data_IF_107144271265
#
_entry.id   IF_107144271265
#
_cell.length_a   1.000
_cell.length_b   1.000
_cell.length_c   1.000
_cell.angle_alpha   90.00
_cell.angle_beta   90.00
_cell.angle_gamma   90.00
#
_symmetry.space_group_name_H-M   'P 1'
#
loop_
_entity.id
_entity.type
_entity.pdbx_description
1 polymer ?
#
# COMPACT_ATOMS: atom_id res chain seq x y z
N UNK A 1 -15.25 14.65 20.89
CA UNK A 1 -14.92 13.32 20.00
C UNK A 1 -14.00 12.99 20.86
N UNK A 2 -14.43 11.37 21.26
CA UNK A 2 -13.08 10.98 21.94
C UNK A 2 -11.85 10.44 20.79
N UNK A 3 -10.76 9.64 21.55
CA UNK A 3 -9.78 9.43 21.13
C UNK A 3 -9.88 8.20 20.19
N UNK A 4 -10.75 7.22 20.31
CA UNK A 4 -11.25 6.25 19.68
C UNK A 4 -12.59 6.68 18.28
N UNK A 5 -13.11 7.49 18.42
CA UNK A 5 -13.79 7.87 17.48
C UNK A 5 -13.15 8.50 16.26
N UNK A 6 -11.90 9.09 16.62
CA UNK A 6 -10.89 10.18 15.92
C UNK A 6 -10.30 9.02 15.07
N UNK A 7 -9.51 8.27 16.01
CA UNK A 7 -8.96 6.93 15.36
C UNK A 7 -9.86 5.92 14.61
N UNK A 8 -11.03 5.42 14.58
CA UNK A 8 -11.94 5.21 13.53
C UNK A 8 -12.01 5.78 12.20
N UNK A 9 -12.55 6.92 12.50
CA UNK A 9 -12.51 8.22 11.60
C UNK A 9 -11.00 7.96 10.09
N UNK A 10 -9.58 8.10 11.56
CA UNK A 10 -8.42 8.37 10.38
C UNK A 10 -8.33 6.61 9.83
N UNK A 11 -8.75 5.80 10.38
CA UNK A 11 -8.78 4.59 10.48
C UNK A 11 -9.92 4.37 8.63
N UNK A 12 -10.88 4.76 8.62
CA UNK A 12 -11.91 4.60 7.40
C UNK A 12 -11.49 4.83 6.27
N UNK A 13 -10.96 6.61 6.94
CA UNK A 13 -9.84 7.94 5.27
C UNK A 13 -8.90 7.24 5.10
N UNK A 14 -7.94 6.27 5.70
CA UNK A 14 -7.13 5.49 4.92
C UNK A 14 -7.67 4.46 4.53
N UNK A 15 -8.13 3.49 4.94
CA UNK A 15 -8.76 2.31 4.23
C UNK A 15 -9.76 2.36 2.94
N UNK A 16 -10.41 3.21 2.82
CA UNK A 16 -11.18 3.59 1.79
C UNK A 16 -9.78 4.30 0.84
N UNK A 17 -8.73 5.00 0.78
CA UNK A 17 -7.43 5.33 0.31
C UNK A 17 -6.87 4.13 -0.41
N UNK A 18 -6.57 3.32 0.42
CA UNK A 18 -5.88 1.86 0.02
C UNK A 18 -6.40 1.18 -0.64
N UNK A 19 -8.27 1.19 -0.81
CA UNK A 19 -8.50 0.63 -1.62
C UNK A 19 -8.75 1.13 -2.92
N UNK A 20 -9.12 2.26 -3.29
CA UNK A 20 -8.97 3.04 -4.22
C UNK A 20 -7.36 2.91 -5.12
N UNK A 21 -6.44 2.45 -4.15
CA UNK A 21 -4.86 2.69 -4.59
C UNK A 21 -5.37 1.12 -5.51
N UNK A 22 -5.44 0.10 -4.31
CA UNK A 22 -5.59 -1.56 -4.99
C UNK A 22 -6.68 -1.63 -6.17
N UNK A 23 -7.53 -0.75 -6.72
CA UNK A 23 -8.72 -0.61 -7.82
C UNK A 23 -8.07 -0.38 -8.60
N UNK A 24 -6.89 1.13 -8.53
CA UNK A 24 -6.14 1.71 -9.69
C UNK A 24 -5.03 0.52 -10.28
N UNK A 25 -4.71 -0.59 -9.26
CA UNK A 25 -3.46 -1.26 -10.03
C UNK A 25 -4.43 -2.48 -10.98
N UNK A 26 -5.59 -2.83 -10.90
CA UNK A 26 -6.56 -3.34 -11.59
C UNK A 26 -6.32 -2.42 -12.98
N UNK A 27 -7.05 -1.37 -12.61
CA UNK A 27 -7.35 -1.19 -14.15
C UNK A 27 -6.25 -0.42 -14.89
N UNK A 28 -4.93 -0.17 -14.08
CA UNK A 28 -3.14 0.56 -14.35
C UNK A 28 -2.23 -0.96 -14.99
N UNK A 29 -2.93 -2.41 -14.49
CA UNK A 29 -1.71 -3.49 -14.66
C UNK A 29 -0.74 -2.98 -15.32
N UNK A 30 -1.59 -3.27 -16.80
CA UNK A 30 -0.61 -3.39 -17.87
C UNK A 30 0.65 -2.19 -17.90
N UNK A 31 0.30 -0.91 -17.32
CA UNK A 31 1.24 -0.05 -17.19
C UNK A 31 1.84 -0.05 -16.21
N UNK A 32 1.33 -0.49 -15.23
CA UNK A 32 2.35 -0.66 -14.21
C UNK A 32 2.95 -1.74 -13.82
N UNK A 33 2.84 -2.56 -15.07
CA UNK A 33 3.30 -3.92 -15.25
C UNK A 33 5.13 -3.79 -15.49
N UNK A 34 5.46 -2.60 -16.09
CA UNK A 34 6.38 -1.82 -16.86
C UNK A 34 7.54 -1.46 -15.59
N UNK A 35 6.96 -1.32 -14.32
CA UNK A 35 7.64 -1.36 -13.12
C UNK A 35 8.09 -1.83 -12.34
N UNK A 36 7.80 -3.49 -12.79
CA UNK A 36 8.15 -4.51 -12.15
C UNK A 36 9.37 -4.74 -12.57
N UNK A 37 10.40 -4.85 -12.01
CA UNK A 37 12.01 -5.25 -12.37
C UNK A 37 12.48 -6.24 -13.72
N UNK A 38 12.38 -6.61 -14.53
CA UNK A 38 12.95 -7.27 -15.57
C UNK A 38 13.28 -8.71 -14.95
N UNK A 39 14.40 -8.82 -13.88
CA UNK A 39 14.74 -10.24 -13.56
C UNK A 39 13.17 -10.88 -12.68
N UNK A 40 12.41 -10.14 -12.88
CA UNK A 40 11.42 -10.43 -12.00
C UNK A 40 10.19 -11.95 -12.90
N UNK A 41 10.07 -12.54 -12.58
CA UNK A 41 9.12 -13.59 -13.48
C UNK A 41 7.76 -13.51 -12.96
N UNK A 42 6.84 -13.15 -13.90
CA UNK A 42 5.47 -13.30 -13.90
C UNK A 42 4.95 -11.30 -14.70
N UNK A 43 5.46 -10.98 -14.29
CA UNK A 43 5.22 -9.69 -15.02
C UNK A 43 4.27 -8.82 -14.22
N UNK A 44 3.09 -8.82 -14.94
CA UNK A 44 1.96 -7.98 -14.55
C UNK A 44 0.82 -9.04 -13.40
N UNK A 45 1.67 -9.62 -12.96
CA UNK A 45 0.60 -10.94 -11.93
C UNK A 45 1.18 -10.07 -11.05
N UNK A 46 2.17 -9.81 -10.73
CA UNK A 46 2.64 -9.06 -9.27
C UNK A 46 1.92 -7.41 -9.14
N UNK A 47 1.38 -7.01 -10.48
CA UNK A 47 0.69 -6.10 -9.96
C UNK A 47 -0.87 -6.14 -9.56
N UNK A 48 -1.67 -7.44 -9.95
CA UNK A 48 -2.92 -7.71 -9.74
C UNK A 48 -2.66 -8.51 -7.96
N UNK A 49 -1.06 -8.70 -7.85
CA UNK A 49 -1.32 -9.69 -6.22
C UNK A 49 -1.11 -8.43 -5.09
N UNK A 50 -0.15 -7.37 -5.48
CA UNK A 50 -0.62 -6.07 -4.89
C UNK A 50 -1.68 -5.06 -5.09
N UNK A 51 -2.61 -5.29 -5.87
CA UNK A 51 -3.45 -4.68 -6.07
C UNK A 51 -4.87 -5.41 -5.09
N UNK A 52 -5.05 -6.68 -5.41
CA UNK A 52 -5.50 -7.27 -4.27
C UNK A 52 -5.32 -7.24 -2.73
N UNK A 53 -3.81 -7.24 -2.31
CA UNK A 53 -3.55 -6.85 -1.26
C UNK A 53 -3.67 -6.06 -0.17
N UNK A 54 -3.90 -4.66 -1.39
CA UNK A 54 -4.23 -3.49 -0.90
C UNK A 54 -5.78 -3.56 -0.37
N UNK A 55 -6.79 -3.90 -1.52
CA UNK A 55 -8.41 -3.68 -1.75
C UNK A 55 -8.52 -4.97 -0.05
N UNK A 56 -7.62 -6.13 0.00
CA UNK A 56 -8.19 -6.98 1.18
C UNK A 56 -7.56 -5.98 2.62
N UNK A 57 -6.67 -5.61 2.35
CA UNK A 57 -6.28 -4.53 3.71
C UNK A 57 -7.28 -3.58 4.12
N UNK A 58 -7.65 -2.69 3.40
CA UNK A 58 -8.76 -1.73 3.35
C UNK A 58 -10.23 -2.63 3.77
N UNK A 59 -10.47 -3.50 3.19
CA UNK A 59 -11.94 -4.15 3.79
C UNK A 59 -11.29 -4.72 5.08
N UNK A 60 -10.13 -5.14 5.48
CA UNK A 60 -10.18 -5.63 6.63
C UNK A 60 -9.63 -4.46 7.60
N UNK A 61 -9.00 -3.54 7.79
CA UNK A 61 -9.26 -2.18 8.38
C UNK A 61 -10.93 -1.72 8.47
N UNK A 62 -11.87 -1.69 7.38
CA UNK A 62 -13.04 -1.15 7.15
C UNK A 62 -14.42 -1.66 8.69
N UNK A 63 -14.04 -3.60 8.73
CA UNK A 63 -14.62 -4.64 8.81
C UNK A 63 -14.18 -4.91 10.42
N UNK A 64 -13.07 -3.99 10.60
CA UNK A 64 -12.16 -4.12 11.89
C UNK A 64 -11.71 -5.49 12.23
N UNK A 65 -11.75 -6.59 11.06
CA UNK A 65 -11.31 -7.72 11.48
C UNK A 65 -9.49 -8.19 10.75
N UNK A 66 -8.84 -8.81 11.39
CA UNK A 66 -7.57 -9.15 11.15
C UNK A 66 -6.99 -7.92 10.97
N UNK A 67 -6.96 -6.71 11.27
CA UNK A 67 -6.29 -5.08 11.38
C UNK A 67 -4.84 -5.08 11.65
N UNK A 68 -4.83 -6.06 12.49
CA UNK A 68 -3.07 -6.09 13.05
C UNK A 68 -2.00 -6.95 12.18
N UNK A 69 -2.89 -7.95 11.61
CA UNK A 69 -2.08 -8.70 10.63
C UNK A 69 -2.16 -8.06 8.49
N UNK A 70 -3.40 -7.22 8.82
CA UNK A 70 -3.60 -6.73 7.83
C UNK A 70 -2.50 -5.85 7.68
N UNK A 71 -2.26 -4.62 8.55
CA UNK A 71 -1.88 -3.77 8.73
C UNK A 71 0.11 -3.81 8.88
N UNK A 72 0.28 -4.84 9.32
CA UNK A 72 1.89 -5.34 9.49
C UNK A 72 1.88 -5.52 7.67
N UNK A 73 1.05 -6.81 7.16
CA UNK A 73 1.44 -6.93 5.70
C UNK A 73 1.44 -6.17 4.86
N UNK A 74 0.70 -4.88 4.74
CA UNK A 74 0.43 -3.91 4.17
C UNK A 74 1.25 -3.13 3.91
N UNK A 75 2.04 -2.61 4.97
CA UNK A 75 3.00 -1.78 5.35
C UNK A 75 4.53 -2.69 4.65
N UNK A 76 4.52 -3.66 5.14
CA UNK A 76 5.72 -4.65 5.03
C UNK A 76 5.51 -3.89 3.36
N UNK A 77 4.88 -4.29 2.51
CA UNK A 77 4.60 -4.96 1.06
C UNK A 77 5.18 -3.12 0.56
N UNK A 78 4.83 -2.31 1.30
CA UNK A 78 5.02 -0.50 0.71
C UNK A 78 6.02 -0.40 1.15
N UNK A 79 7.14 -0.98 2.11
CA UNK A 79 7.95 -0.61 2.09
C UNK A 79 9.19 -1.55 0.69
N UNK A 80 8.69 -3.07 0.39
CA UNK A 80 9.12 -3.52 -0.67
C UNK A 80 9.00 -2.43 -1.81
N UNK A 81 8.15 -2.09 -1.87
CA UNK A 81 8.30 -1.21 -3.30
C UNK A 81 8.61 0.70 -3.37
N UNK A 82 9.13 0.75 -2.08
CA UNK A 82 10.27 1.86 -2.18
C UNK A 82 11.46 1.08 -2.22
N UNK A 83 11.99 0.09 -1.58
CA UNK A 83 13.07 -0.62 -1.89
C UNK A 83 12.86 -1.46 -3.21
N UNK A 84 12.22 -1.87 -3.83
CA UNK A 84 12.68 -2.49 -5.39
C UNK A 84 12.04 -1.93 -6.25
N UNK A 85 11.71 -0.88 -6.29
CA UNK A 85 10.94 0.01 -7.39
C UNK A 85 11.29 1.64 -7.17
N UNK A 86 10.61 2.25 -5.92
CA UNK A 86 11.34 3.67 -6.34
C UNK A 86 12.58 4.06 -6.07
N UNK A 87 13.29 3.78 -4.84
CA UNK A 87 14.43 3.94 -4.80
C UNK A 87 15.54 3.71 -5.83
N UNK A 88 15.48 2.35 -6.57
CA UNK A 88 16.21 2.30 -7.64
C UNK A 88 15.81 3.60 -9.32
N UNK A 89 14.22 3.74 -9.13
CA UNK A 89 14.16 5.09 -10.18
C UNK A 89 14.48 6.17 -9.59
N UNK A 90 14.32 6.62 -8.59
CA UNK A 90 14.99 8.02 -7.88
C UNK A 90 16.34 7.86 -8.26
N UNK A 91 17.24 6.59 -8.13
CA UNK A 91 18.97 6.28 -7.96
C UNK A 91 19.24 6.94 -9.68
N UNK A 92 18.14 6.43 -10.78
CA UNK A 92 18.70 6.83 -12.11
C UNK A 92 18.11 8.13 -12.28
N UNK A 93 17.80 8.85 -11.63
CA UNK A 93 17.07 9.98 -11.89
C UNK A 93 15.99 10.32 -12.32
N UNK A 94 14.70 9.48 -11.92
CA UNK A 94 13.61 9.58 -11.94
C UNK A 94 12.61 10.57 -11.27
N UNK A 95 12.41 12.44 -11.75
CA UNK A 95 11.75 13.56 -10.84
C UNK A 95 10.48 13.12 -10.15
N UNK A 96 9.58 11.86 -9.98
CA UNK A 96 8.47 12.11 -9.69
C UNK A 96 8.47 10.51 -8.73
N UNK A 97 9.92 9.64 -8.61
CA UNK A 97 10.33 8.29 -7.54
C UNK A 97 10.22 9.34 -6.47
N UNK A 98 10.63 10.56 -5.76
CA UNK A 98 10.69 10.48 -4.27
C UNK A 98 9.29 10.96 -4.11
N UNK A 99 8.44 11.61 -4.71
CA UNK A 99 6.90 11.78 -4.16
C UNK A 99 6.29 10.22 -3.82
N UNK A 100 7.17 9.36 -4.39
CA UNK A 100 6.40 7.96 -4.54
C UNK A 100 6.94 6.95 -3.27
N UNK A 101 8.26 7.70 -2.98
CA UNK A 101 8.64 6.87 -1.58
C UNK A 101 7.93 7.57 -0.68
N UNK A 102 7.77 8.87 -0.79
CA UNK A 102 7.46 10.10 0.32
C UNK A 102 6.02 8.97 0.61
N UNK A 103 4.85 9.05 -0.07
CA UNK A 103 3.45 8.59 -0.24
C UNK A 103 4.10 7.10 0.47
N UNK A 104 4.50 5.80 -0.04
CA UNK A 104 4.34 4.28 0.58
C UNK A 104 5.32 4.77 2.15
N UNK A 105 6.09 5.74 2.08
CA UNK A 105 6.97 5.72 3.66
C UNK A 105 5.21 5.94 4.30
N UNK A 106 4.96 7.41 4.20
CA UNK A 106 3.42 7.83 4.73
C UNK A 106 2.49 6.89 5.30
N UNK A 107 1.96 6.14 4.34
CA UNK A 107 1.03 5.10 3.98
C UNK A 107 1.31 3.51 4.69
N UNK A 108 3.08 3.42 4.85
CA UNK A 108 3.16 2.58 5.95
C UNK A 108 3.24 2.41 7.17
N UNK A 109 3.58 4.34 7.48
CA UNK A 109 3.29 4.70 8.56
C UNK A 109 2.06 4.51 9.56
N UNK A 110 1.31 4.95 8.93
CA UNK A 110 -0.42 4.64 8.72
C UNK A 110 -0.63 3.35 9.12
N UNK A 111 -0.20 2.65 8.58
CA UNK A 111 -0.77 0.63 8.57
C UNK A 111 -0.18 0.14 9.58
N UNK A 112 0.84 0.79 10.13
CA UNK A 112 1.24 0.12 11.75
C UNK A 112 1.57 0.70 12.62
N UNK A 113 0.72 2.07 12.67
CA UNK A 113 -0.51 2.61 13.57
C UNK A 113 -1.31 2.06 13.62
N UNK A 114 -2.65 1.75 12.55
CA UNK A 114 -3.56 1.12 12.45
C UNK A 114 -3.17 -0.52 13.74
N UNK A 115 -1.91 -1.07 12.83
CA UNK A 115 -1.91 -2.51 12.71
C UNK A 115 -1.58 -2.69 14.48
N UNK A 116 -0.75 -1.51 15.22
CA UNK A 116 -1.21 -1.32 16.81
C UNK A 116 -1.76 -1.17 17.75
N UNK A 117 -3.25 -1.27 17.32
CA UNK A 117 -4.27 -0.66 17.72
C UNK A 117 -5.40 -1.87 16.98
N UNK A 118 -4.67 -2.89 16.14
CA UNK A 118 -5.97 -3.77 15.93
C UNK A 118 -6.24 -5.11 16.28
N UNK A 119 -7.12 -5.87 16.00
CA UNK A 119 -7.64 -7.18 16.72
C UNK A 119 -6.43 -8.31 16.25
#
# INVERSE_FOLDING_TARGET
MNNSTLARIGTIIYAIAVIIFGVMHFMHASVMSGMVPGYFPGGVIWVYLAGAGLVLAGIAFLINKYSRIAGILLGLMLILFILVIHLPHHLHGDGTSLAMILKDAAMAGAAFVIASRGN
#
